data_IF_464155591049
#
_entry.id   IF_464155591049
#
_cell.length_a   1.000
_cell.length_b   1.000
_cell.length_c   1.000
_cell.angle_alpha   90.00
_cell.angle_beta   90.00
_cell.angle_gamma   90.00
#
_symmetry.space_group_name_H-M   'P 1'
#
loop_
_entity.id
_entity.type
_entity.pdbx_description
1 polymer ?
#
# COMPACT_ATOMS: atom_id res chain seq x y z
N UNK A 1 13.63 -5.18 0.10
CA UNK A 1 15.05 -5.44 1.12
C UNK A 1 15.89 -4.45 1.19
N UNK A 2 16.28 -3.46 -0.07
CA UNK A 2 16.96 -2.52 0.03
C UNK A 2 16.65 -1.46 1.78
N UNK A 3 15.31 -0.98 1.85
CA UNK A 3 15.31 -0.15 2.85
C UNK A 3 15.31 -0.34 3.97
N UNK A 4 14.99 -2.05 4.52
CA UNK A 4 15.50 -2.19 5.66
C UNK A 4 16.82 -2.21 6.39
N UNK A 5 17.64 -2.76 5.02
CA UNK A 5 18.81 -2.75 5.20
C UNK A 5 19.41 -1.47 5.42
N UNK A 6 18.82 -0.06 5.13
CA UNK A 6 19.27 1.02 4.66
C UNK A 6 19.06 2.02 6.09
N UNK A 7 17.43 1.53 6.40
CA UNK A 7 17.30 1.91 7.86
C UNK A 7 18.30 1.17 9.32
N UNK A 8 18.52 0.26 8.86
CA UNK A 8 19.24 -0.77 9.87
C UNK A 8 21.07 0.03 10.20
N UNK A 9 21.10 0.62 8.67
CA UNK A 9 22.35 1.13 8.75
C UNK A 9 22.30 2.84 9.03
N UNK A 10 21.73 3.13 9.89
CA UNK A 10 21.59 4.63 10.21
C UNK A 10 21.07 5.56 9.42
N UNK A 11 21.39 5.47 7.94
CA UNK A 11 21.10 6.35 6.95
C UNK A 11 19.74 6.97 7.49
N UNK A 12 18.94 7.18 8.01
CA UNK A 12 17.42 7.72 8.16
C UNK A 12 17.47 8.51 9.50
N UNK A 13 17.34 10.31 9.04
CA UNK A 13 17.22 11.36 9.43
C UNK A 13 16.21 10.78 10.12
N UNK A 14 15.41 11.72 11.46
CA UNK A 14 14.12 11.63 12.30
C UNK A 14 13.19 12.16 11.31
N UNK A 15 12.55 11.42 10.25
CA UNK A 15 10.93 11.58 9.36
C UNK A 15 10.36 12.56 10.16
N UNK A 16 9.76 13.71 9.07
CA UNK A 16 8.16 14.46 10.13
C UNK A 16 7.59 13.86 10.03
N UNK A 17 6.44 13.84 11.00
CA UNK A 17 5.18 13.24 11.14
C UNK A 17 4.43 13.40 9.90
N UNK A 18 3.68 12.68 9.05
CA UNK A 18 3.16 13.25 7.96
C UNK A 18 1.55 13.59 8.52
N UNK A 19 1.28 14.77 7.65
CA UNK A 19 0.21 15.90 7.52
C UNK A 19 -1.32 14.78 7.78
N UNK A 20 -2.28 15.12 8.68
CA UNK A 20 -3.82 14.82 8.77
C UNK A 20 -3.86 14.26 6.88
N UNK A 21 -4.03 14.41 5.90
CA UNK A 21 -4.41 14.36 4.73
C UNK A 21 -3.79 13.04 4.76
N UNK A 22 -2.33 12.83 4.94
CA UNK A 22 -1.80 11.32 3.97
C UNK A 22 -2.35 10.25 5.00
N UNK A 23 -2.80 10.40 6.24
CA UNK A 23 -3.76 9.44 7.14
C UNK A 23 -4.72 9.22 6.20
N UNK A 24 -5.38 10.45 6.10
CA UNK A 24 -6.93 9.76 5.10
C UNK A 24 -6.39 8.94 3.77
N UNK A 25 -5.32 9.43 2.96
CA UNK A 25 -5.13 8.92 2.06
C UNK A 25 -4.86 7.61 2.06
N UNK A 26 -4.02 7.41 3.40
CA UNK A 26 -4.04 5.73 3.75
C UNK A 26 -4.90 5.04 4.11
N UNK A 27 -6.00 5.35 4.86
CA UNK A 27 -7.19 4.74 5.48
C UNK A 27 -8.15 4.58 4.39
N UNK A 28 -8.44 4.87 3.25
CA UNK A 28 -9.15 5.34 2.28
C UNK A 28 -8.07 4.39 1.58
N UNK A 29 -7.39 4.08 1.18
CA UNK A 29 -6.96 2.78 0.25
C UNK A 29 -6.48 1.67 1.15
N UNK A 30 -6.37 1.48 2.44
CA UNK A 30 -6.29 0.33 3.16
C UNK A 30 -8.21 -0.15 3.26
N UNK A 31 -8.91 0.56 3.07
CA UNK A 31 -10.57 0.32 3.13
C UNK A 31 -10.49 -0.04 1.67
N UNK A 32 -10.56 0.52 0.39
CA UNK A 32 -10.95 0.14 -0.88
C UNK A 32 -10.30 -1.08 -1.26
N UNK A 33 -9.01 -1.75 -0.16
CA UNK A 33 -8.87 -3.25 -0.28
C UNK A 33 -9.58 -4.03 -0.02
N UNK A 34 -10.21 -3.75 1.09
CA UNK A 34 -11.66 -5.00 1.75
C UNK A 34 -12.38 -5.19 0.74
N UNK A 35 -12.92 -3.80 -0.33
CA UNK A 35 -14.18 -3.90 -0.31
C UNK A 35 -14.48 -5.17 -1.82
N UNK A 36 -13.46 -6.09 -2.50
CA UNK A 36 -13.56 -6.92 -3.30
C UNK A 36 -13.98 -7.94 -2.43
N UNK A 37 -13.51 -7.99 -0.88
CA UNK A 37 -13.99 -9.31 -0.44
C UNK A 37 -15.29 -9.00 0.47
N UNK A 38 -15.28 -7.70 1.08
CA UNK A 38 -16.87 -7.37 1.35
C UNK A 38 -17.98 -7.80 0.72
N UNK A 39 -17.43 -7.29 -0.77
CA UNK A 39 -18.30 -7.75 -1.90
C UNK A 39 -19.30 -8.65 -1.94
N UNK A 40 -18.25 -9.67 -1.73
CA UNK A 40 -18.08 -11.00 -2.24
C UNK A 40 -19.17 -11.50 -0.79
N UNK A 41 -18.81 -11.04 0.48
CA UNK A 41 -19.35 -12.11 1.42
C UNK A 41 -21.20 -11.45 1.77
N UNK A 42 -21.41 -9.84 1.36
CA UNK A 42 -22.69 -9.56 1.27
C UNK A 42 -23.26 -9.90 -0.21
N UNK A 43 -22.72 -10.83 -0.82
CA UNK A 43 -23.16 -11.75 -1.84
C UNK A 43 -23.52 -10.56 -2.80
N UNK A 44 -23.17 -9.39 -2.86
CA UNK A 44 -23.28 -8.38 -4.11
C UNK A 44 -22.57 -8.64 -5.73
N UNK A 45 -21.64 -9.33 -5.39
CA UNK A 45 -20.95 -10.24 -6.41
C UNK A 45 -20.72 -11.52 -6.45
N UNK A 46 -20.50 -11.98 -7.75
CA UNK A 46 -20.05 -13.68 -8.08
C UNK A 46 -18.73 -13.93 -7.58
N UNK A 47 -18.52 -14.88 -6.89
CA UNK A 47 -17.53 -15.52 -6.25
C UNK A 47 -15.95 -15.05 -7.56
N UNK A 48 -16.24 -15.18 -8.98
CA UNK A 48 -15.80 -15.42 -9.73
C UNK A 48 -15.25 -13.83 -9.77
N UNK A 49 -16.28 -12.74 -9.83
CA UNK A 49 -16.15 -11.25 -9.73
C UNK A 49 -15.10 -10.72 -8.80
N UNK A 50 -15.37 -11.58 -8.00
CA UNK A 50 -14.40 -10.84 -6.40
C UNK A 50 -13.28 -11.47 -6.17
N UNK A 51 -12.85 -12.96 -7.06
CA UNK A 51 -11.49 -13.14 -6.82
C UNK A 51 -10.91 -12.62 -7.96
N UNK A 52 -11.45 -11.85 -9.38
CA UNK A 52 -10.73 -11.19 -10.24
C UNK A 52 -10.09 -9.75 -9.61
N UNK A 53 -11.48 -9.35 -9.14
CA UNK A 53 -11.43 -7.68 -8.45
C UNK A 53 -10.47 -7.82 -7.22
N UNK A 54 -10.38 -9.42 -6.31
CA UNK A 54 -8.94 -9.25 -5.40
C UNK A 54 -7.60 -9.36 -5.85
N UNK A 55 -7.77 -9.85 -6.76
CA UNK A 55 -6.36 -10.19 -7.69
C UNK A 55 -6.01 -9.32 -8.48
N UNK A 56 -6.71 -8.44 -8.80
CA UNK A 56 -6.41 -7.02 -9.95
C UNK A 56 -5.75 -6.08 -8.35
N UNK A 57 -6.62 -5.91 -7.47
CA UNK A 57 -6.08 -4.82 -6.42
C UNK A 57 -4.46 -5.59 -6.07
N UNK A 58 -5.02 -7.14 -6.12
CA UNK A 58 -3.12 -7.57 -5.46
C UNK A 58 -2.13 -7.20 -6.18
N UNK A 59 -2.15 -7.34 -7.38
CA UNK A 59 -1.14 -6.86 -8.43
C UNK A 59 -1.28 -5.43 -8.29
N UNK A 60 -2.06 -4.38 -8.20
CA UNK A 60 -1.72 -3.06 -7.93
C UNK A 60 -0.71 -3.03 -6.65
N UNK A 61 -0.88 -3.92 -5.81
CA UNK A 61 -0.19 -3.89 -4.28
C UNK A 61 1.31 -4.48 -4.79
N UNK A 62 1.20 -5.21 -5.34
CA UNK A 62 2.50 -5.82 -5.53
C UNK A 62 3.45 -4.61 -6.50
N UNK A 63 2.92 -4.30 -7.37
CA UNK A 63 3.60 -3.39 -8.51
C UNK A 63 3.99 -1.87 -7.32
N UNK A 64 2.82 -1.63 -6.66
CA UNK A 64 3.31 -0.34 -5.58
C UNK A 64 4.47 -0.45 -4.55
N UNK A 65 4.10 -1.53 -4.25
CA UNK A 65 5.44 -2.03 -3.60
C UNK A 65 6.87 -2.19 -4.16
N UNK A 66 7.32 -2.45 -5.23
CA UNK A 66 8.07 -3.26 -6.23
C UNK A 66 8.57 -1.42 -6.68
N UNK A 67 7.76 -0.63 -6.95
CA UNK A 67 8.09 0.77 -7.55
C UNK A 67 8.88 1.71 -6.43
N UNK A 68 7.93 0.86 -5.43
CA UNK A 68 8.73 1.98 -3.78
C UNK A 68 10.41 1.25 -3.55
N UNK A 69 10.52 -0.03 -3.73
CA UNK A 69 11.23 -0.58 -3.33
C UNK A 69 12.80 -0.61 -4.74
N UNK A 70 12.47 -0.41 -5.61
CA UNK A 70 12.99 0.20 -7.05
C UNK A 70 13.19 1.22 -7.85
N UNK A 71 12.51 1.88 -7.25
CA UNK A 71 12.31 3.42 -8.00
C UNK A 71 12.77 4.58 -6.93
N UNK A 72 11.93 4.36 -5.83
CA UNK A 72 11.63 5.80 -5.55
C UNK A 72 13.30 5.64 -4.34
N UNK A 73 13.65 6.91 -4.41
CA UNK A 73 14.39 7.37 -3.18
C UNK A 73 14.10 7.39 -1.33
N UNK A 74 14.90 7.10 -0.29
CA UNK A 74 14.67 6.77 0.64
C UNK A 74 13.64 7.56 1.16
N UNK A 75 13.80 9.04 0.93
CA UNK A 75 13.00 9.99 2.01
C UNK A 75 11.61 10.00 1.35
N UNK A 76 11.63 9.59 -0.29
CA UNK A 76 9.94 9.83 -0.91
C UNK A 76 9.31 8.39 -0.26
N UNK A 77 10.17 6.93 -0.26
CA UNK A 77 10.05 5.87 0.23
C UNK A 77 8.84 5.78 1.47
N UNK A 78 9.49 6.63 1.90
CA UNK A 78 8.66 7.32 3.80
C UNK A 78 7.77 7.87 3.79
N UNK A 79 7.52 8.59 2.79
CA UNK A 79 6.28 9.60 2.42
C UNK A 79 5.36 8.52 1.47
N UNK A 80 5.33 7.50 0.86
CA UNK A 80 5.05 6.67 0.38
C UNK A 80 3.21 6.13 0.70
N UNK A 81 2.24 6.83 0.12
CA UNK A 81 1.18 6.30 0.92
C UNK A 81 0.71 4.71 0.83
N UNK A 82 1.13 4.59 -0.13
CA UNK A 82 0.55 2.96 -0.32
C UNK A 82 1.58 2.20 0.38
N UNK A 83 2.32 2.13 1.28
CA UNK A 83 2.51 1.53 1.83
C UNK A 83 1.80 0.52 3.13
N UNK A 84 1.75 -0.58 2.53
CA UNK A 84 1.39 -2.05 3.96
C UNK A 84 2.39 -2.00 4.78
#
# INVERSE_FOLDING_TARGET
>A
MRFVWLKKNGHIASTSKPGAAYGLIRLIYNAVWWLPILLVLTGTIDYGAGFIGFFAVTVVRLIANLYRNNVLSLEQAETFPFRS
#
